data_IF_187716917642
#
_entry.id   IF_187716917642
#
_cell.length_a   1.000
_cell.length_b   1.000
_cell.length_c   1.000
_cell.angle_alpha   90.00
_cell.angle_beta   90.00
_cell.angle_gamma   90.00
#
_symmetry.space_group_name_H-M   'P 1'
#
loop_
_entity.id
_entity.type
_entity.pdbx_description
1 polymer ?
#
# COMPACT_ATOMS: atom_id res chain seq x y z
N UNK A 1 -2.75 29.52 -8.01
CA UNK A 1 -3.14 28.12 -8.17
C UNK A 1 -4.28 28.08 -9.42
N UNK A 2 -4.27 27.51 -10.26
CA UNK A 2 -5.30 27.11 -11.63
C UNK A 2 -6.23 26.19 -10.64
N UNK A 3 -7.34 26.17 -10.59
CA UNK A 3 -8.13 25.60 -9.53
C UNK A 3 -8.58 24.36 -10.08
N UNK A 4 -7.90 23.13 -9.21
CA UNK A 4 -8.37 21.79 -9.95
C UNK A 4 -9.92 21.35 -10.01
N UNK A 5 -10.40 22.12 -9.31
CA UNK A 5 -11.83 22.52 -9.75
C UNK A 5 -12.69 21.89 -10.96
N UNK A 6 -11.45 23.52 -11.79
CA UNK A 6 -12.09 23.75 -12.94
C UNK A 6 -12.20 22.43 -13.77
N UNK A 7 -10.73 21.93 -14.05
CA UNK A 7 -10.30 20.76 -14.72
C UNK A 7 -10.99 19.49 -14.75
N UNK A 8 -11.48 19.21 -13.33
CA UNK A 8 -12.31 18.19 -12.87
C UNK A 8 -14.00 18.08 -13.67
N UNK A 9 -14.13 19.46 -13.42
CA UNK A 9 -15.83 19.88 -13.83
C UNK A 9 -15.54 19.49 -15.79
N UNK A 10 -14.53 20.17 -16.03
CA UNK A 10 -14.26 20.40 -17.63
C UNK A 10 -14.70 18.73 -17.92
N UNK A 11 -13.55 18.02 -17.61
CA UNK A 11 -13.47 16.41 -17.87
C UNK A 11 -14.75 15.61 -17.49
N UNK A 12 -15.10 15.57 -16.56
CA UNK A 12 -16.98 15.27 -16.68
C UNK A 12 -17.54 15.72 -17.44
N UNK A 13 -17.62 17.21 -17.62
CA UNK A 13 -18.55 17.34 -18.94
C UNK A 13 -18.36 17.26 -20.10
N UNK A 14 -17.04 16.96 -20.34
CA UNK A 14 -16.88 16.24 -21.95
C UNK A 14 -16.93 14.79 -21.51
N UNK A 15 -16.55 13.76 -20.71
CA UNK A 15 -17.44 12.51 -20.94
C UNK A 15 -18.56 12.52 -20.95
N UNK A 16 -19.66 13.39 -20.33
CA UNK A 16 -20.87 13.47 -20.56
C UNK A 16 -21.30 13.45 -22.02
N UNK A 17 -20.48 15.08 -22.52
CA UNK A 17 -21.09 15.07 -23.41
C UNK A 17 -21.08 13.89 -24.93
N UNK A 18 -19.35 13.28 -24.85
CA UNK A 18 -18.85 12.18 -25.75
C UNK A 18 -19.94 11.35 -25.10
N UNK A 19 -20.80 11.03 -24.36
CA UNK A 19 -21.46 9.72 -23.67
C UNK A 19 -23.05 10.04 -24.93
N UNK A 20 -23.23 11.24 -24.46
CA UNK A 20 -24.40 11.23 -25.58
C UNK A 20 -24.23 11.64 -26.89
N UNK A 21 -23.22 12.08 -27.45
CA UNK A 21 -22.68 11.97 -28.56
C UNK A 21 -22.57 10.51 -29.84
N UNK A 22 -22.40 9.48 -28.99
CA UNK A 22 -21.79 8.39 -29.36
C UNK A 22 -22.98 7.66 -29.10
N UNK A 23 -23.75 7.64 -28.20
CA UNK A 23 -25.09 7.27 -28.05
C UNK A 23 -26.25 7.25 -28.77
N UNK A 24 -26.42 8.97 -29.29
CA UNK A 24 -27.26 9.39 -30.22
C UNK A 24 -26.50 8.51 -31.60
N UNK A 25 -25.57 8.87 -31.62
CA UNK A 25 -25.12 8.04 -33.45
C UNK A 25 -25.15 6.49 -33.38
N UNK A 26 -25.23 6.04 -32.25
CA UNK A 26 -25.67 4.46 -32.31
C UNK A 26 -26.71 4.19 -32.22
N UNK A 27 -27.72 5.00 -32.00
CA UNK A 27 -29.37 5.09 -31.95
C UNK A 27 -29.74 4.99 -33.52
N UNK A 28 -29.36 6.04 -34.15
CA UNK A 28 -29.39 6.69 -35.91
C UNK A 28 -29.23 5.34 -36.40
N UNK A 29 -28.08 4.63 -36.02
CA UNK A 29 -27.39 3.31 -36.21
C UNK A 29 -28.12 2.02 -36.40
N UNK A 30 -29.36 1.84 -35.63
CA UNK A 30 -29.96 0.91 -35.35
C UNK A 30 -29.29 -0.31 -34.64
N UNK A 31 -28.13 0.16 -33.88
CA UNK A 31 -27.84 -0.66 -33.22
C UNK A 31 -28.66 -0.74 -31.55
N UNK A 32 -28.89 -2.32 -31.34
CA UNK A 32 -29.55 -2.37 -30.47
C UNK A 32 -28.74 -2.56 -28.93
N UNK A 33 -27.99 -2.04 -28.49
CA UNK A 33 -26.71 -1.93 -27.45
C UNK A 33 -26.34 -0.51 -27.67
N UNK A 34 -26.58 0.85 -27.94
CA UNK A 34 -26.34 2.00 -28.49
C UNK A 34 -24.84 2.36 -27.03
N UNK A 35 -26.11 1.72 -25.79
CA UNK A 35 -25.48 1.94 -24.57
C UNK A 35 -24.24 1.45 -23.66
N UNK A 36 -23.68 0.28 -24.18
CA UNK A 36 -22.71 -0.68 -23.60
C UNK A 36 -21.65 0.03 -24.55
N UNK A 37 -20.95 0.65 -25.85
CA UNK A 37 -20.20 1.08 -26.02
C UNK A 37 -19.60 2.72 -25.47
N UNK A 38 -20.74 3.16 -26.10
CA UNK A 38 -21.00 4.58 -25.65
C UNK A 38 -19.89 4.76 -24.07
N UNK A 39 -21.27 3.55 -22.88
CA UNK A 39 -20.37 3.77 -21.59
C UNK A 39 -18.94 3.04 -21.30
N UNK A 40 -18.36 2.58 -22.26
CA UNK A 40 -17.61 1.81 -22.54
C UNK A 40 -16.30 3.21 -22.55
N UNK A 41 -16.41 4.08 -24.19
CA UNK A 41 -15.61 4.89 -23.85
C UNK A 41 -15.80 6.30 -23.36
N UNK A 42 -16.63 6.60 -22.45
CA UNK A 42 -16.74 7.28 -21.58
C UNK A 42 -16.20 6.89 -20.44
N UNK A 43 -16.08 5.84 -19.65
CA UNK A 43 -14.93 5.49 -18.78
C UNK A 43 -13.63 5.48 -19.33
N UNK A 44 -13.31 5.15 -19.95
CA UNK A 44 -12.16 5.36 -20.72
C UNK A 44 -11.90 6.56 -20.60
N UNK A 45 -12.24 7.61 -20.78
CA UNK A 45 -11.74 9.15 -20.82
C UNK A 45 -11.77 9.34 -19.15
N UNK A 46 -12.89 9.26 -18.52
CA UNK A 46 -12.93 9.18 -17.21
C UNK A 46 -11.26 8.46 -16.27
N UNK A 47 -11.12 7.26 -16.69
CA UNK A 47 -9.81 6.80 -16.17
C UNK A 47 -8.46 7.40 -16.77
N UNK A 48 -8.23 7.81 -18.16
CA UNK A 48 -7.29 8.73 -18.00
C UNK A 48 -7.26 9.62 -17.57
N UNK A 49 -8.33 10.58 -17.46
CA UNK A 49 -8.29 11.83 -16.63
C UNK A 49 -8.10 11.96 -15.13
N UNK A 50 -8.15 11.01 -14.66
CA UNK A 50 -8.05 11.07 -12.94
C UNK A 50 -6.75 9.92 -13.12
N UNK A 51 -5.80 8.85 -13.93
CA UNK A 51 -4.70 9.23 -13.99
C UNK A 51 -3.58 9.92 -14.13
N UNK A 52 -4.60 11.04 -14.99
CA UNK A 52 -3.51 12.33 -15.32
C UNK A 52 -3.56 13.10 -14.06
N UNK A 53 -4.55 13.32 -13.35
CA UNK A 53 -4.38 14.05 -12.12
C UNK A 53 -3.88 13.44 -10.64
N UNK A 54 -3.57 12.01 -11.12
CA UNK A 54 -2.23 11.37 -10.14
C UNK A 54 -1.09 11.76 -10.07
N UNK A 55 -0.22 11.70 -11.50
CA UNK A 55 0.55 11.85 -12.24
C UNK A 55 0.71 13.29 -12.00
N UNK A 56 -0.08 13.92 -12.46
CA UNK A 56 -0.04 15.74 -12.12
C UNK A 56 0.48 16.23 -10.56
N UNK A 57 -0.65 15.61 -9.50
CA UNK A 57 -0.60 15.38 -8.17
C UNK A 57 0.54 14.79 -7.38
N UNK A 58 1.33 14.04 -7.94
CA UNK A 58 2.47 13.51 -7.84
C UNK A 58 3.88 14.13 -7.77
N UNK A 59 3.73 14.90 -9.42
CA UNK A 59 4.33 16.38 -9.92
C UNK A 59 4.23 17.55 -9.52
N UNK A 60 3.55 17.74 -8.76
CA UNK A 60 2.71 18.92 -7.93
C UNK A 60 3.04 19.25 -6.43
N UNK A 61 3.19 18.14 -5.88
CA UNK A 61 3.52 17.76 -4.38
C UNK A 61 5.31 17.46 -4.38
N UNK A 62 5.83 16.85 -5.21
CA UNK A 62 7.76 16.96 -5.30
C UNK A 62 8.19 18.48 -5.65
N UNK A 63 7.46 19.50 -6.61
CA UNK A 63 7.27 20.77 -6.63
C UNK A 63 7.15 21.39 -4.98
N UNK A 64 6.27 21.26 -4.34
CA UNK A 64 5.97 21.77 -3.22
C UNK A 64 6.86 21.84 -2.41
N UNK A 65 6.82 20.97 -2.08
CA UNK A 65 8.03 20.00 -1.18
C UNK A 65 9.89 20.58 -1.43
N UNK A 66 9.85 20.87 -2.84
CA UNK A 66 10.62 21.61 -3.27
C UNK A 66 10.73 22.88 -2.66
N UNK A 67 9.67 23.28 -3.19
CA UNK A 67 9.47 24.62 -3.00
C UNK A 67 9.01 25.61 -1.66
N UNK A 68 8.75 24.19 -0.21
CA UNK A 68 8.72 25.03 0.66
C UNK A 68 9.94 24.26 1.72
N UNK A 69 11.15 23.79 1.47
CA UNK A 69 12.59 23.60 1.69
C UNK A 69 13.36 24.26 1.41
N UNK A 70 13.31 25.59 0.13
CA UNK A 70 13.64 26.88 0.07
C UNK A 70 13.25 27.83 0.62
N UNK A 71 12.26 27.93 0.86
CA UNK A 71 11.37 29.27 1.48
C UNK A 71 11.28 29.57 2.93
N UNK A 72 11.64 28.58 4.01
CA UNK A 72 12.32 28.54 5.09
C UNK A 72 13.71 29.83 5.41
N UNK A 73 14.55 30.21 4.64
CA UNK A 73 15.96 30.57 4.15
C UNK A 73 15.64 32.20 3.91
N UNK A 74 14.35 32.54 3.83
CA UNK A 74 14.72 33.41 2.98
C UNK A 74 14.90 35.10 3.24
N UNK A 75 16.17 35.47 4.32
CA UNK A 75 16.53 36.50 4.30
C UNK A 75 17.46 37.19 3.24
N UNK A 76 16.76 38.36 2.73
CA UNK A 76 17.91 38.88 1.77
C UNK A 76 18.67 39.59 1.90
N UNK A 77 19.99 38.94 1.29
CA UNK A 77 21.51 39.84 0.95
C UNK A 77 21.44 39.88 -0.41
N UNK A 78 21.94 40.79 -0.23
CA UNK A 78 22.58 41.47 -2.20
C UNK A 78 23.42 40.71 -2.39
N UNK A 79 23.22 40.85 -4.18
CA UNK A 79 24.29 40.29 -4.49
C UNK A 79 25.72 40.91 -5.00
N UNK A 80 26.50 39.95 -4.56
CA UNK A 80 27.76 40.31 -5.17
C UNK A 80 28.83 38.88 -5.36
N UNK A 81 29.11 38.87 -7.05
CA UNK A 81 30.11 37.76 -7.04
C UNK A 81 31.34 37.80 -7.09
N UNK A 82 32.15 37.53 -6.31
CA UNK A 82 33.00 36.54 -7.63
C UNK A 82 33.45 35.18 -7.29
N UNK A 83 33.23 34.41 -8.15
CA UNK A 83 33.55 32.71 -8.39
C UNK A 83 34.67 32.09 -7.16
N UNK A 84 34.41 31.96 -6.40
CA UNK A 84 35.29 30.69 -5.37
C UNK A 84 34.17 29.93 -4.36
N UNK A 85 33.27 30.63 -3.89
CA UNK A 85 32.82 30.17 -2.91
C UNK A 85 31.82 29.07 -2.58
N UNK A 86 31.70 28.44 -3.74
CA UNK A 86 30.55 27.12 -4.16
C UNK A 86 30.90 25.84 -3.56
N UNK A 87 32.27 25.96 -3.14
CA UNK A 87 32.78 24.38 -2.37
C UNK A 87 32.77 24.40 -1.14
N UNK A 88 32.59 25.87 -0.52
CA UNK A 88 32.47 25.25 1.36
C UNK A 88 30.63 25.64 1.69
N UNK A 89 29.99 26.07 0.62
CA UNK A 89 28.87 25.96 0.86
C UNK A 89 28.00 24.73 1.09
N UNK A 90 28.54 23.46 0.33
CA UNK A 90 28.42 22.11 0.17
C UNK A 90 27.99 21.33 1.42
N UNK A 91 29.79 21.80 1.95
CA UNK A 91 29.95 20.51 3.71
C UNK A 91 29.07 21.38 4.47
N UNK A 92 28.82 22.38 5.07
CA UNK A 92 28.04 22.88 6.25
C UNK A 92 26.62 23.08 6.06
N UNK A 93 26.15 22.24 4.75
CA UNK A 93 24.88 22.31 4.21
C UNK A 93 24.29 20.53 4.96
N UNK A 94 25.51 19.56 4.58
CA UNK A 94 25.03 18.51 4.75
C UNK A 94 25.29 17.99 6.20
N UNK A 95 26.37 19.25 7.44
CA UNK A 95 26.62 19.21 8.36
C UNK A 95 24.95 19.18 8.65
N UNK A 96 24.79 20.47 8.79
CA UNK A 96 22.93 20.98 9.00
C UNK A 96 21.91 19.93 8.85
N UNK A 97 21.98 19.64 7.66
CA UNK A 97 21.08 18.64 7.57
C UNK A 97 20.84 17.10 8.22
N UNK A 98 22.28 16.67 8.57
CA UNK A 98 22.16 15.48 9.39
C UNK A 98 22.02 16.15 10.72
N UNK A 99 21.97 17.13 11.47
CA UNK A 99 21.52 17.51 12.87
C UNK A 99 20.47 17.65 12.45
N UNK A 100 19.33 18.30 11.40
CA UNK A 100 18.17 18.25 11.25
C UNK A 100 17.66 16.85 10.88
N UNK A 101 18.31 15.65 10.64
CA UNK A 101 17.83 13.91 10.67
C UNK A 101 17.76 13.77 11.77
N UNK A 102 18.87 13.84 12.79
CA UNK A 102 19.38 13.68 14.45
C UNK A 102 18.28 13.95 14.83
N UNK A 103 17.92 15.63 15.19
CA UNK A 103 16.98 15.99 15.77
C UNK A 103 15.56 15.36 15.87
N UNK A 104 15.14 15.52 13.88
CA UNK A 104 13.55 14.42 13.98
C UNK A 104 13.49 13.07 14.12
N UNK A 105 15.18 12.30 13.80
CA UNK A 105 15.02 10.76 14.35
C UNK A 105 14.48 10.94 15.66
N UNK A 106 15.57 11.56 16.72
CA UNK A 106 15.01 11.58 18.24
C UNK A 106 13.77 12.31 18.85
N UNK A 107 12.71 12.93 18.00
CA UNK A 107 11.48 13.08 17.58
C UNK A 107 10.29 12.22 17.57
N UNK A 108 11.14 11.46 16.61
CA UNK A 108 10.05 10.36 16.01
C UNK A 108 10.22 9.35 16.92
N UNK A 109 10.80 8.87 17.78
CA UNK A 109 11.56 7.79 19.04
C UNK A 109 10.69 8.13 19.77
N UNK A 110 10.20 9.81 20.31
CA UNK A 110 9.16 10.13 20.98
C UNK A 110 7.78 9.97 20.45
N UNK A 111 7.30 9.91 19.58
CA UNK A 111 6.01 10.45 19.13
C UNK A 111 5.27 8.73 19.03
N UNK A 112 4.27 8.64 19.11
CA UNK A 112 3.43 7.76 19.21
C UNK A 112 3.29 7.44 17.87
N UNK A 113 3.26 7.82 16.98
CA UNK A 113 3.01 7.70 15.27
C UNK A 113 4.01 6.94 14.32
N UNK A 114 3.65 5.83 13.72
CA UNK A 114 4.17 5.48 12.68
C UNK A 114 4.81 5.95 11.81
N UNK A 115 3.84 7.36 11.18
CA UNK A 115 4.56 8.13 10.20
C UNK A 115 4.97 8.72 10.68
N UNK A 116 5.54 9.46 11.62
CA UNK A 116 6.51 10.24 12.17
C UNK A 116 8.25 9.28 11.78
N UNK A 117 8.10 8.09 11.84
CA UNK A 117 9.43 7.31 11.41
C UNK A 117 9.67 7.14 10.02
N UNK A 118 8.35 7.37 8.95
CA UNK A 118 8.03 7.14 7.60
C UNK A 118 8.89 8.88 7.07
N UNK A 119 8.58 9.67 7.93
CA UNK A 119 8.97 11.00 7.08
C UNK A 119 10.41 10.97 7.37
N UNK A 120 10.97 10.35 8.48
CA UNK A 120 12.28 10.58 8.68
C UNK A 120 12.59 9.71 7.94
N UNK A 121 12.11 8.22 8.01
CA UNK A 121 13.14 7.82 6.60
C UNK A 121 13.25 8.29 5.38
N UNK A 122 12.13 8.86 4.89
CA UNK A 122 12.40 10.07 3.76
C UNK A 122 13.37 11.36 3.72
N UNK A 123 13.57 11.61 5.09
CA UNK A 123 14.88 12.52 5.25
C UNK A 123 15.94 11.74 4.69
N UNK A 124 16.52 10.71 5.19
CA UNK A 124 17.55 10.47 5.29
C UNK A 124 17.70 9.58 3.67
N UNK A 125 16.30 9.00 2.82
CA UNK A 125 16.66 8.68 1.52
C UNK A 125 16.87 9.98 1.15
N UNK A 126 16.65 11.56 1.13
CA UNK A 126 17.59 12.21 0.16
C UNK A 126 18.42 12.48 0.59
N UNK A 127 18.90 13.15 2.13
CA UNK A 127 20.03 13.16 2.20
C UNK A 127 21.01 11.86 2.09
N UNK A 128 20.52 10.67 1.65
CA UNK A 128 21.95 9.80 1.16
C UNK A 128 22.16 9.67 -0.09
N UNK A 129 20.77 10.24 -1.00
CA UNK A 129 20.82 10.44 -2.89
C UNK A 129 21.63 12.00 -3.10
N UNK A 130 21.37 12.71 -2.11
CA UNK A 130 21.94 14.17 -2.47
C UNK A 130 23.85 14.24 -1.74
N UNK A 131 23.93 13.43 -0.65
CA UNK A 131 25.63 12.97 -0.20
C UNK A 131 26.06 12.05 -1.32
N UNK A 132 25.41 10.88 -1.93
CA UNK A 132 25.78 10.46 -3.05
C UNK A 132 26.28 11.22 -3.96
N UNK A 133 25.41 12.29 -4.86
CA UNK A 133 25.95 12.94 -6.24
C UNK A 133 27.23 14.00 -5.87
N UNK A 134 27.29 14.32 -4.43
CA UNK A 134 28.30 15.29 -4.10
C UNK A 134 29.72 14.05 -4.47
N UNK A 135 29.63 12.95 -3.59
CA UNK A 135 30.46 12.27 -3.55
C UNK A 135 31.09 11.48 -5.09
N UNK A 136 30.19 11.74 -6.15
CA UNK A 136 30.57 11.50 -7.04
C UNK A 136 31.32 12.78 -8.28
N UNK A 137 31.04 13.54 -7.89
CA UNK A 137 31.59 15.14 -8.15
C UNK A 137 32.78 15.04 -8.47
N UNK A 138 33.73 14.38 -7.25
CA UNK A 138 34.93 14.20 -7.20
C UNK A 138 35.90 15.32 -6.80
N UNK A 139 35.47 16.51 -6.43
CA UNK A 139 35.67 18.26 -6.34
C UNK A 139 36.06 18.25 -5.01
N UNK A 140 36.41 17.32 -4.30
CA UNK A 140 36.20 17.39 -2.60
C UNK A 140 37.45 17.00 -1.89
N UNK A 141 38.35 17.44 -1.06
CA UNK A 141 39.54 17.65 -0.32
C UNK A 141 38.88 16.31 0.68
N UNK A 142 40.13 15.41 0.53
CA UNK A 142 40.04 13.56 1.12
C UNK A 142 39.70 13.72 2.68
N UNK A 143 39.62 14.91 3.49
CA UNK A 143 39.26 14.75 4.34
C UNK A 143 37.73 15.11 4.94
N UNK A 144 37.01 16.26 4.09
CA UNK A 144 35.47 16.02 3.69
C UNK A 144 34.97 15.25 2.90
N UNK A 145 35.69 14.66 2.16
CA UNK A 145 35.12 13.29 1.95
C UNK A 145 34.90 12.13 2.73
N UNK A 146 35.59 11.90 3.83
CA UNK A 146 35.47 11.33 4.95
C UNK A 146 34.69 11.30 5.18
N UNK A 147 34.82 12.67 6.11
CA UNK A 147 33.41 13.21 6.91
C UNK A 147 32.27 12.79 6.28
N UNK A 148 31.63 13.17 5.24
CA UNK A 148 30.66 12.66 4.38
C UNK A 148 30.55 11.18 4.16
N UNK A 149 31.17 10.43 3.89
CA UNK A 149 30.91 8.43 4.42
C UNK A 149 31.07 8.63 5.48
N UNK A 150 31.54 8.87 6.98
CA UNK A 150 31.02 8.72 8.01
C UNK A 150 29.38 9.73 8.24
N UNK A 151 28.78 10.26 7.73
CA UNK A 151 27.71 10.94 8.17
C UNK A 151 26.85 10.10 7.15
N UNK A 152 26.97 9.33 5.85
CA UNK A 152 25.83 8.69 5.18
C UNK A 152 25.91 7.07 5.79
N UNK A 153 26.99 6.72 6.57
CA UNK A 153 27.06 5.57 6.96
C UNK A 153 26.23 5.65 8.21
N UNK A 154 26.07 6.31 9.25
CA UNK A 154 24.98 6.87 10.03
C UNK A 154 24.12 7.06 9.86
N UNK A 155 23.50 7.68 8.57
CA UNK A 155 22.61 7.65 7.96
C UNK A 155 21.72 6.33 7.34
N UNK A 156 22.56 5.57 7.06
CA UNK A 156 21.78 4.07 6.33
C UNK A 156 21.80 3.58 7.85
N UNK A 157 22.48 3.63 8.99
CA UNK A 157 21.63 2.45 10.17
C UNK A 157 20.33 3.28 10.61
N UNK A 158 20.14 4.78 10.67
CA UNK A 158 19.27 5.16 10.83
C UNK A 158 17.48 4.98 9.69
N UNK A 159 18.00 5.37 8.66
CA UNK A 159 17.23 4.52 7.16
C UNK A 159 16.74 3.67 7.37
N UNK A 160 17.74 2.11 7.60
CA UNK A 160 17.29 0.71 8.13
C UNK A 160 16.23 1.13 9.65
N UNK A 161 16.84 1.62 10.91
CA UNK A 161 16.00 1.65 11.56
C UNK A 161 14.59 2.46 11.75
N UNK A 162 14.35 3.51 10.87
CA UNK A 162 12.98 4.09 10.61
C UNK A 162 12.30 3.28 10.04
N UNK A 163 12.66 2.86 8.80
CA UNK A 163 11.99 2.40 7.75
C UNK A 163 11.20 0.60 8.61
N UNK A 164 12.13 -0.11 9.13
CA UNK A 164 11.77 -1.28 10.29
C UNK A 164 10.56 -0.73 11.24
N UNK A 165 10.88 -0.07 11.82
CA UNK A 165 10.57 0.88 12.98
C UNK A 165 8.66 1.07 12.30
N UNK A 166 8.50 1.88 11.57
CA UNK A 166 7.17 2.26 10.20
C UNK A 166 6.54 0.93 10.10
N UNK A 167 7.16 -0.13 9.44
CA UNK A 167 6.43 -1.12 9.12
C UNK A 167 6.19 -2.06 10.03
N UNK A 168 6.79 -2.46 11.04
CA UNK A 168 6.50 -3.32 12.51
C UNK A 168 5.28 -2.35 13.27
N UNK A 169 5.35 -1.13 13.18
CA UNK A 169 4.77 -0.43 13.92
C UNK A 169 2.82 -0.41 13.09
N UNK A 170 2.95 -0.23 11.72
CA UNK A 170 1.88 0.12 11.14
C UNK A 170 1.07 -1.24 10.90
N UNK A 171 2.06 -2.42 10.35
CA UNK A 171 1.29 -3.97 10.38
C UNK A 171 0.93 -3.92 11.96
N UNK A 172 1.38 -4.13 12.93
CA UNK A 172 0.40 -3.76 14.30
C UNK A 172 -0.57 -3.25 14.22
N UNK A 173 -1.00 -1.99 13.69
CA UNK A 173 -2.11 -1.75 14.20
C UNK A 173 -2.90 -1.78 12.84
N UNK A 174 -2.43 -1.90 11.76
CA UNK A 174 -3.32 -2.74 11.28
C UNK A 174 -4.31 -3.77 11.14
N UNK A 175 -3.50 -4.93 11.66
CA UNK A 175 -3.81 -5.54 12.39
C UNK A 175 -4.42 -5.89 13.44
N UNK A 176 -4.39 -5.40 13.68
CA UNK A 176 -5.56 -4.58 15.54
C UNK A 176 -7.12 -3.99 14.86
N UNK A 177 -6.84 -3.48 13.84
CA UNK A 177 -7.92 -2.76 13.42
C UNK A 177 -8.90 -3.69 12.41
N UNK A 178 -8.01 -4.52 11.73
CA UNK A 178 -8.23 -5.56 11.06
C UNK A 178 -9.16 -6.45 11.89
N UNK A 179 -9.09 -6.92 12.87
CA UNK A 179 -9.82 -7.61 13.91
C UNK A 179 -10.91 -7.30 14.32
N UNK A 180 -11.06 -5.69 14.89
CA UNK A 180 -12.05 -5.26 15.09
C UNK A 180 -13.24 -5.60 13.63
N UNK A 181 -12.97 -5.14 12.97
CA UNK A 181 -13.77 -4.96 11.66
C UNK A 181 -14.90 -6.09 11.52
N UNK A 182 -16.16 -5.99 11.29
CA UNK A 182 -17.08 -6.51 11.91
C UNK A 182 -17.23 -7.35 10.49
N UNK A 183 -17.34 -6.85 8.66
CA UNK A 183 -17.05 -7.18 7.98
C UNK A 183 -16.19 -7.70 7.75
N UNK A 184 -16.12 -9.35 7.13
CA UNK A 184 -15.42 -10.32 5.98
C UNK A 184 -14.18 -9.64 4.96
N UNK A 185 -14.97 -8.80 4.17
CA UNK A 185 -14.17 -7.75 2.93
C UNK A 185 -12.99 -6.93 4.12
N UNK A 186 -13.79 -5.95 4.82
CA UNK A 186 -12.99 -4.97 5.30
C UNK A 186 -12.13 -5.53 6.26
N UNK A 187 -12.08 -6.57 7.34
CA UNK A 187 -11.38 -7.69 7.79
C UNK A 187 -10.30 -8.26 6.64
N UNK A 188 -10.18 -8.68 5.76
CA UNK A 188 -9.06 -8.96 5.13
C UNK A 188 -8.31 -7.67 4.20
N UNK A 189 -8.90 -6.71 3.84
CA UNK A 189 -8.41 -5.36 3.31
C UNK A 189 -7.84 -4.48 4.16
N UNK A 190 -8.18 -4.76 5.60
CA UNK A 190 -7.40 -4.09 6.48
C UNK A 190 -6.11 -4.65 6.57
N UNK A 191 -6.10 -6.00 6.75
CA UNK A 191 -4.74 -7.27 7.17
C UNK A 191 -3.98 -7.28 5.81
N UNK A 192 -4.89 -6.78 4.64
CA UNK A 192 -3.86 -6.57 3.22
C UNK A 192 -2.69 -5.57 3.58
N UNK A 193 -3.40 -4.48 3.78
CA UNK A 193 -2.56 -3.41 4.02
C UNK A 193 -1.26 -3.37 4.63
N UNK A 194 -1.46 -4.39 6.18
CA UNK A 194 -0.28 -4.61 7.07
C UNK A 194 0.47 -5.02 6.02
N UNK A 195 -0.05 -6.23 5.23
CA UNK A 195 1.22 -6.70 4.65
C UNK A 195 1.84 -5.91 3.58
N UNK A 196 0.88 -5.09 3.02
CA UNK A 196 2.01 -3.94 2.37
C UNK A 196 2.86 -2.84 2.83
N UNK A 197 2.45 -2.50 3.99
CA UNK A 197 3.74 -1.87 5.02
C UNK A 197 5.26 -2.80 4.42
N UNK A 198 4.47 -4.44 5.34
CA UNK A 198 5.90 -5.18 5.16
C UNK A 198 6.41 -5.56 4.15
N UNK A 199 5.85 -5.56 3.08
CA UNK A 199 6.52 -5.79 1.74
C UNK A 199 7.33 -4.24 1.18
N UNK A 200 6.72 -3.29 1.77
CA UNK A 200 7.37 -1.86 1.27
C UNK A 200 9.04 -2.00 2.61
N UNK A 201 9.42 -2.53 2.92
CA UNK A 201 10.17 -2.51 3.73
C UNK A 201 11.06 -3.93 3.26
N UNK A 202 10.74 -4.66 3.24
CA UNK A 202 11.17 -6.64 2.93
C UNK A 202 11.79 -5.94 1.53
N UNK A 203 11.12 -4.86 0.65
CA UNK A 203 11.75 -4.62 -1.05
C UNK A 203 13.23 -4.07 -0.76
N UNK A 204 13.56 -3.25 0.39
CA UNK A 204 14.52 -2.38 0.74
C UNK A 204 15.65 -3.13 1.61
N UNK A 205 14.68 -4.41 2.79
CA UNK A 205 15.80 -5.06 3.95
C UNK A 205 15.21 -6.60 3.18
N UNK A 206 15.19 -7.33 2.70
CA UNK A 206 14.59 -8.38 2.19
C UNK A 206 15.08 -9.73 3.71
N UNK A 207 16.34 -9.33 4.49
CA UNK A 207 16.91 -10.42 5.18
C UNK A 207 16.36 -9.96 6.12
N UNK A 208 15.17 -9.62 6.86
CA UNK A 208 14.81 -9.22 8.03
C UNK A 208 13.70 -10.29 8.29
N UNK A 209 14.39 -11.14 9.39
CA UNK A 209 13.68 -12.31 9.26
C UNK A 209 12.14 -11.89 10.40
N UNK A 210 12.31 -11.18 11.37
CA UNK A 210 10.98 -10.84 12.02
C UNK A 210 9.63 -10.11 10.98
N UNK A 211 10.23 -8.98 9.86
CA UNK A 211 9.16 -8.89 9.45
C UNK A 211 8.65 -10.34 8.41
N UNK A 212 9.22 -11.11 7.96
CA UNK A 212 9.07 -12.21 6.92
C UNK A 212 8.30 -13.18 8.09
N UNK A 213 8.27 -13.04 9.14
CA UNK A 213 7.21 -13.90 10.03
C UNK A 213 6.29 -13.27 10.29
N UNK A 214 6.28 -11.79 10.62
CA UNK A 214 5.17 -10.82 10.62
C UNK A 214 3.82 -11.07 9.61
N UNK A 215 4.80 -11.27 8.68
CA UNK A 215 4.34 -11.05 6.97
C UNK A 215 3.38 -12.79 6.96
N UNK A 216 3.99 -13.55 7.54
CA UNK A 216 3.16 -14.86 7.49
C UNK A 216 2.24 -15.04 8.47
N UNK A 217 2.48 -15.00 9.49
CA UNK A 217 1.36 -14.83 10.47
C UNK A 217 -0.10 -13.93 10.33
N UNK A 218 0.39 -12.44 9.66
CA UNK A 218 -0.95 -12.01 8.91
C UNK A 218 -1.38 -12.69 7.65
N UNK A 219 -0.16 -13.21 7.09
CA UNK A 219 -1.19 -13.93 5.68
C UNK A 219 -2.00 -15.60 6.20
N UNK A 220 -1.38 -15.98 7.44
CA UNK A 220 -2.42 -17.13 8.18
C UNK A 220 -3.64 -16.52 8.39
N UNK A 221 -3.35 -15.26 8.92
CA UNK A 221 -4.77 -15.04 9.67
C UNK A 221 -5.77 -14.75 8.93
N UNK A 222 -5.59 -14.56 7.24
CA UNK A 222 -5.70 -13.56 6.17
C UNK A 222 -6.95 -15.04 5.48
N UNK A 223 -6.00 -16.45 5.42
CA UNK A 223 -6.72 -17.46 5.47
C UNK A 223 -7.35 -17.48 6.48
N UNK A 224 -7.60 -17.81 7.59
CA UNK A 224 -8.33 -18.22 8.75
C UNK A 224 -9.69 -17.28 8.37
N UNK A 225 -10.00 -16.40 8.51
CA UNK A 225 -10.77 -15.46 8.20
C UNK A 225 -11.45 -15.90 7.22
N UNK A 226 -10.71 -15.98 5.83
CA UNK A 226 -11.35 -16.36 4.66
C UNK A 226 -11.89 -18.07 4.89
N UNK A 227 -11.68 -18.86 5.73
CA UNK A 227 -11.43 -20.36 5.65
C UNK A 227 -12.81 -20.38 6.78
N UNK A 228 -12.57 -19.60 7.42
CA UNK A 228 -13.88 -19.42 8.62
C UNK A 228 -15.22 -19.50 7.94
N UNK A 229 -15.07 -17.67 6.98
CA UNK A 229 -16.39 -17.41 6.34
C UNK A 229 -17.04 -18.42 5.57
N UNK A 230 -16.30 -19.29 4.61
CA UNK A 230 -16.84 -20.04 4.11
C UNK A 230 -17.39 -21.55 4.88
N UNK A 231 -16.92 -22.26 5.80
CA UNK A 231 -17.28 -22.77 6.41
C UNK A 231 -18.95 -22.29 7.22
N UNK A 232 -18.85 -20.81 7.91
CA UNK A 232 -20.31 -20.41 8.19
C UNK A 232 -21.12 -20.31 7.16
N UNK A 233 -20.92 -19.81 6.38
CA UNK A 233 -21.56 -20.29 4.86
C UNK A 233 -22.13 -22.12 4.48
N UNK A 234 -21.12 -22.67 4.61
CA UNK A 234 -21.56 -24.19 4.42
C UNK A 234 -22.56 -24.53 5.37
N UNK A 235 -22.09 -23.95 6.60
CA UNK A 235 -22.91 -24.64 8.00
C UNK A 235 -24.25 -23.96 8.32
N UNK A 236 -24.06 -22.71 7.75
CA UNK A 236 -26.30 -22.19 7.74
C UNK A 236 -26.46 -23.16 6.25
N UNK A 237 -25.61 -23.41 5.30
CA UNK A 237 -26.56 -24.26 4.53
C UNK A 237 -27.14 -25.58 4.51
N UNK A 238 -26.42 -26.15 5.49
CA UNK A 238 -26.57 -27.41 5.95
C UNK A 238 -27.38 -27.47 6.74
N UNK A 239 -27.79 -26.61 7.76
CA UNK A 239 -28.89 -26.38 8.78
C UNK A 239 -29.78 -26.02 8.23
N UNK A 240 -29.89 -25.41 6.90
CA UNK A 240 -31.26 -25.51 6.31
C UNK A 240 -31.69 -26.46 5.30
N UNK A 241 -31.06 -27.85 5.25
CA UNK A 241 -30.96 -28.64 4.69
C UNK A 241 -30.31 -28.60 3.13
N UNK A 242 -29.74 -27.47 2.67
CA UNK A 242 -29.24 -27.64 1.18
C UNK A 242 -27.65 -28.37 1.24
N UNK A 243 -27.91 -29.17 1.53
CA UNK A 243 -26.35 -30.08 1.36
C UNK A 243 -25.73 -29.74 0.76
N UNK A 244 -26.04 -30.22 -1.01
CA UNK A 244 -25.62 -29.95 -2.35
C UNK A 244 -24.27 -28.16 -1.91
N UNK A 245 -25.52 -27.64 -1.70
CA UNK A 245 -25.26 -26.06 -1.78
C UNK A 245 -23.63 -25.77 -0.25
N UNK A 246 -24.08 -26.54 0.54
CA UNK A 246 -23.23 -26.76 1.80
C UNK A 246 -21.35 -27.33 2.05
N UNK A 247 -21.59 -28.50 0.62
CA UNK A 247 -21.00 -29.26 -0.02
C UNK A 247 -20.03 -28.29 -0.55
N UNK A 248 -20.55 -27.59 -1.43
CA UNK A 248 -19.98 -26.45 -2.34
C UNK A 248 -19.13 -25.17 -1.88
N UNK A 249 -19.73 -25.06 -0.92
CA UNK A 249 -18.93 -24.32 0.28
C UNK A 249 -17.74 -24.21 1.14
N UNK A 250 -18.27 -25.76 1.39
CA UNK A 250 -16.80 -26.41 2.12
C UNK A 250 -16.03 -26.97 0.98
N UNK A 251 -15.81 -26.90 0.06
CA UNK A 251 -15.06 -27.21 -0.95
C UNK A 251 -14.07 -25.60 -1.50
N UNK A 252 -14.81 -24.62 -1.60
CA UNK A 252 -14.45 -23.42 -1.24
C UNK A 252 -13.24 -22.94 -0.38
N UNK A 253 -13.79 -23.53 1.04
CA UNK A 253 -12.89 -23.51 2.52
C UNK A 253 -11.68 -23.94 1.87
N UNK A 254 -11.94 -25.33 1.22
CA UNK A 254 -10.83 -26.23 1.30
C UNK A 254 -9.59 -25.39 0.00
N UNK A 255 -10.46 -25.00 -0.56
CA UNK A 255 -9.07 -24.39 -1.97
C UNK A 255 -8.34 -22.71 -0.89
N UNK A 256 -8.87 -22.56 -0.11
CA UNK A 256 -8.29 -21.35 0.64
C UNK A 256 -7.23 -22.05 1.61
N UNK A 257 -7.52 -23.27 2.10
CA UNK A 257 -6.63 -23.92 2.95
C UNK A 257 -5.50 -24.25 2.34
N UNK A 258 -5.23 -24.85 0.95
CA UNK A 258 -4.86 -25.58 0.50
C UNK A 258 -3.61 -24.42 -0.73
N UNK A 259 -4.30 -23.63 -0.89
CA UNK A 259 -3.33 -22.20 -1.83
C UNK A 259 -2.99 -21.48 -0.69
N UNK A 260 -3.11 -21.00 0.63
CA UNK A 260 -2.36 -19.78 1.41
C UNK A 260 -1.56 -20.16 1.70
N UNK A 261 -0.84 -19.77 2.90
CA UNK A 261 0.33 -19.66 3.26
C UNK A 261 0.01 -20.27 5.28
N UNK A 262 -0.48 -21.42 5.41
CA UNK A 262 -1.00 -21.67 6.31
C UNK A 262 -0.08 -22.75 7.05
N UNK A 263 0.08 -23.13 8.04
CA UNK A 263 1.30 -23.95 9.15
C UNK A 263 0.57 -25.69 8.61
N UNK A 264 1.33 -26.37 8.17
CA UNK A 264 1.16 -27.29 7.75
C UNK A 264 -0.12 -28.11 8.18
N UNK A 265 0.70 -28.20 10.03
CA UNK A 265 -0.67 -28.73 11.21
C UNK A 265 -1.86 -28.30 10.97
N UNK A 266 -2.04 -27.24 10.77
CA UNK A 266 -3.63 -26.57 10.86
C UNK A 266 -4.03 -27.03 9.61
N UNK A 267 -3.45 -26.75 8.40
CA UNK A 267 -3.98 -27.38 7.27
C UNK A 267 -4.10 -28.93 7.04
N UNK A 268 -3.41 -29.62 7.31
CA UNK A 268 -4.07 -31.38 7.68
C UNK A 268 -5.08 -31.43 8.89
N UNK A 269 -5.20 -30.73 10.07
CA UNK A 269 -6.38 -30.62 10.79
C UNK A 269 -7.80 -30.38 10.03
N UNK A 270 -7.63 -29.06 9.88
CA UNK A 270 -8.61 -28.70 8.88
C UNK A 270 -8.91 -29.06 7.63
N UNK A 271 -8.40 -29.96 6.49
CA UNK A 271 -8.64 -30.69 5.23
C UNK A 271 -9.16 -31.49 5.94
N UNK A 272 -8.86 -32.91 7.20
CA UNK A 272 -9.72 -33.91 7.63
C UNK A 272 -10.56 -33.30 8.58
N UNK A 273 -10.96 -32.40 8.94
CA UNK A 273 -11.81 -32.02 9.52
C UNK A 273 -13.49 -31.38 8.21
N UNK A 274 -12.56 -30.67 7.45
CA UNK A 274 -13.88 -30.33 6.47
C UNK A 274 -14.19 -32.02 5.46
N UNK A 275 -13.30 -32.22 5.00
CA UNK A 275 -13.00 -33.54 4.55
C UNK A 275 -14.23 -34.77 4.90
N UNK A 276 -14.31 -35.05 6.34
CA UNK A 276 -15.59 -35.36 7.51
C UNK A 276 -16.78 -35.15 7.12
N UNK A 277 -16.72 -33.39 7.17
CA UNK A 277 -18.05 -32.90 6.91
C UNK A 277 -18.63 -33.02 5.92
N UNK A 278 -18.04 -32.83 5.02
CA UNK A 278 -18.07 -33.62 3.50
C UNK A 278 -19.16 -34.76 3.07
N UNK A 279 -18.37 -35.40 3.50
CA UNK A 279 -18.83 -37.07 3.56
C UNK A 279 -19.69 -37.37 4.00
N UNK A 280 -20.31 -36.42 5.74
CA UNK A 280 -21.58 -36.75 6.29
C UNK A 280 -22.85 -36.15 5.77
N UNK A 281 -22.60 -34.82 4.90
CA UNK A 281 -23.52 -34.58 3.84
C UNK A 281 -23.71 -34.90 2.39
N UNK A 282 -22.76 -35.67 2.09
CA UNK A 282 -23.23 -36.91 1.24
C UNK A 282 -23.95 -37.82 1.42
N UNK A 283 -23.88 -38.46 2.56
CA UNK A 283 -24.89 -39.58 2.68
C UNK A 283 -25.83 -38.94 3.08
N UNK A 284 -26.14 -37.94 3.84
CA UNK A 284 -27.47 -36.98 4.40
C UNK A 284 -28.60 -36.71 3.03
N UNK A 285 -27.58 -36.72 1.93
CA UNK A 285 -27.95 -36.21 0.41
C UNK A 285 -28.65 -37.26 -0.61
N UNK A 286 -27.92 -38.84 -0.21
CA UNK A 286 -28.62 -39.88 -0.50
C UNK A 286 -29.97 -40.61 0.28
N UNK A 287 -29.67 -40.22 1.15
CA UNK A 287 -30.96 -40.44 2.07
C UNK A 287 -31.93 -39.58 2.29
N UNK A 288 -32.64 -38.96 1.15
CA UNK A 288 -33.54 -37.68 1.38
C UNK A 288 -34.76 -38.27 2.31
N UNK A 289 -34.28 -37.47 3.50
CA UNK A 289 -35.44 -37.23 4.32
C UNK A 289 -36.83 -37.56 4.20
N UNK A 290 -37.67 -38.58 4.22
CA UNK A 290 -39.00 -38.85 3.95
C UNK A 290 -39.37 -37.78 4.95
N UNK A 291 -39.87 -36.67 4.61
CA UNK A 291 -40.87 -35.61 5.71
C UNK A 291 -42.00 -36.22 6.17
N UNK A 292 -42.47 -36.50 7.37
CA UNK A 292 -43.32 -37.17 8.01
C UNK A 292 -44.66 -36.18 7.81
N UNK A 293 -45.68 -36.37 6.77
CA UNK A 293 -46.82 -36.76 6.38
C UNK A 293 -47.70 -35.18 8.05
#
# INVERSE_FOLDING_TARGET
MPSSTGYMIAAVAAAIALFFALWWMLIVGGDEAPWVPAGLAASVVLLVALSAREVVMRRAWTRYLLENSVSEGGGRVRSDKPNSSKKTYSASLHAAALATIQKQSAEAETASSPDSHLDVFHFCQNYLESTEEVLRANNLPPEKRNTIRAGRERVRTLEKHHLLTWARDSSRIFTYEAQKRVRVSDKIETANRAVECLDSALKVFPEEHELNESKLAIREFIASVKVAHWVELAERAAFKGYYRRAIDRYKDALFYLERESVKEDVRIAGVERIGREIEVLRVRLKSPHKAPE
#
